data_IF_124894136023
#
_entry.id   IF_124894136023
#
_cell.length_a   1.000
_cell.length_b   1.000
_cell.length_c   1.000
_cell.angle_alpha   90.00
_cell.angle_beta   90.00
_cell.angle_gamma   90.00
#
_symmetry.space_group_name_H-M   'P 1'
#
loop_
_entity.id
_entity.type
_entity.pdbx_description
1 polymer ?
#
# COMPACT_ATOMS: atom_id res chain seq x y z
N UNK A 1 6.73 17.05 -11.37
CA UNK A 1 6.99 17.44 -10.38
C UNK A 1 7.76 16.45 -9.27
N UNK A 2 7.93 15.17 -9.20
CA UNK A 2 8.42 14.46 -8.14
C UNK A 2 9.83 13.29 -8.42
N UNK A 3 10.41 13.33 -9.91
CA UNK A 3 11.07 13.31 -10.49
C UNK A 3 12.28 12.92 -10.00
N UNK A 4 12.47 11.62 -9.22
CA UNK A 4 13.87 11.10 -8.63
C UNK A 4 13.45 11.66 -7.02
N UNK A 5 12.49 11.86 -6.26
CA UNK A 5 12.32 12.15 -5.56
C UNK A 5 11.73 10.93 -4.43
N UNK A 6 12.31 10.70 -3.69
CA UNK A 6 11.97 9.29 -2.79
C UNK A 6 10.34 9.66 -2.06
N UNK A 7 9.53 8.51 -1.65
CA UNK A 7 8.30 9.14 -1.25
C UNK A 7 8.21 9.28 0.00
N UNK A 8 9.30 9.11 0.95
CA UNK A 8 9.15 9.57 2.37
C UNK A 8 9.25 11.19 2.18
N UNK A 9 10.34 11.88 1.34
CA UNK A 9 10.23 13.14 1.21
C UNK A 9 8.82 14.06 0.57
N UNK A 10 7.98 13.23 -0.17
CA UNK A 10 6.92 13.73 -0.73
C UNK A 10 5.74 13.47 0.49
N UNK A 11 5.98 12.89 1.25
CA UNK A 11 5.15 12.67 2.89
C UNK A 11 5.59 13.33 3.71
N UNK A 12 6.92 13.89 4.12
CA UNK A 12 7.04 14.83 4.60
C UNK A 12 7.21 16.45 4.02
N UNK A 13 7.24 16.67 2.69
CA UNK A 13 6.61 17.76 2.11
C UNK A 13 4.82 18.21 2.57
N UNK A 14 4.63 17.10 1.93
CA UNK A 14 3.07 17.58 2.55
C UNK A 14 2.67 17.75 3.76
N UNK A 15 3.21 17.00 5.01
CA UNK A 15 3.31 17.42 6.17
C UNK A 15 3.70 18.51 6.66
N UNK A 16 4.59 19.15 5.96
CA UNK A 16 5.20 20.37 6.17
C UNK A 16 4.30 21.58 5.51
N UNK A 17 4.27 21.23 4.81
CA UNK A 17 2.77 22.32 4.15
C UNK A 17 1.55 22.01 4.48
N UNK A 18 0.87 21.17 5.10
CA UNK A 18 -0.02 20.78 5.75
C UNK A 18 0.08 21.74 7.16
N UNK A 19 1.06 21.07 7.66
CA UNK A 19 1.32 21.56 9.30
C UNK A 19 1.36 23.06 9.51
N UNK A 20 1.80 23.94 8.37
CA UNK A 20 1.92 25.22 8.54
C UNK A 20 0.75 26.07 8.35
N UNK A 21 -0.57 25.33 7.84
CA UNK A 21 -1.82 25.90 7.46
C UNK A 21 -2.75 24.84 8.52
N UNK A 22 -2.92 24.28 9.07
CA UNK A 22 -3.72 23.55 9.88
C UNK A 22 -3.33 23.05 11.22
N UNK A 23 -3.70 23.68 12.23
CA UNK A 23 -3.01 23.17 13.55
C UNK A 23 -3.35 22.04 13.85
N UNK A 24 -4.43 21.62 13.89
CA UNK A 24 -4.60 20.22 14.18
C UNK A 24 -3.74 19.01 13.45
N UNK A 25 -3.62 19.19 12.52
CA UNK A 25 -2.26 18.38 12.09
C UNK A 25 -1.49 18.20 13.02
N UNK A 26 -0.82 16.81 13.44
CA UNK A 26 0.21 16.26 14.24
C UNK A 26 0.80 15.46 14.01
N UNK A 27 1.75 14.83 13.79
CA UNK A 27 2.90 13.90 13.62
C UNK A 27 3.58 13.27 14.64
N UNK A 28 3.55 12.11 15.07
CA UNK A 28 3.48 11.22 15.52
C UNK A 28 4.94 9.78 15.25
N UNK A 29 6.27 9.83 15.85
CA UNK A 29 7.19 9.54 15.15
C UNK A 29 7.49 8.10 16.98
N UNK A 30 7.56 6.44 16.25
CA UNK A 30 8.32 6.01 17.62
C UNK A 30 9.72 5.62 17.17
N UNK A 31 11.15 6.61 17.39
CA UNK A 31 12.47 6.62 17.54
C UNK A 31 12.63 6.51 15.77
N UNK A 32 11.60 6.83 14.93
CA UNK A 32 11.42 6.55 13.21
C UNK A 32 11.87 7.70 12.17
N UNK A 33 11.78 9.09 13.01
CA UNK A 33 11.69 10.29 12.10
C UNK A 33 12.55 10.05 11.29
N UNK A 34 14.14 9.98 11.37
CA UNK A 34 15.12 10.43 10.33
C UNK A 34 14.93 8.94 9.45
N UNK A 35 14.48 7.58 9.56
CA UNK A 35 14.39 6.58 8.59
C UNK A 35 13.12 7.26 7.72
N UNK A 36 11.83 7.78 8.59
CA UNK A 36 10.69 7.81 7.87
C UNK A 36 10.78 9.62 6.84
N UNK A 37 11.68 10.85 7.05
CA UNK A 37 12.12 11.84 7.00
C UNK A 37 11.36 12.93 7.43
N UNK A 38 10.92 12.62 8.37
CA UNK A 38 10.04 13.54 9.36
C UNK A 38 11.09 14.61 10.04
N UNK A 39 12.17 13.96 10.45
CA UNK A 39 13.34 14.80 11.40
C UNK A 39 13.10 16.39 11.54
N UNK A 40 12.91 16.76 9.95
CA UNK A 40 13.34 18.09 10.20
C UNK A 40 12.16 18.91 10.83
N UNK A 41 10.77 17.97 10.78
CA UNK A 41 9.47 18.82 11.17
C UNK A 41 9.33 19.06 13.19
N UNK A 42 10.03 18.43 13.51
CA UNK A 42 10.28 18.51 15.02
C UNK A 42 11.04 19.90 15.32
N UNK A 43 11.99 20.31 14.33
CA UNK A 43 12.54 21.58 14.53
C UNK A 43 11.90 22.38 14.29
N UNK A 44 11.04 22.23 13.57
CA UNK A 44 9.79 23.61 12.70
C UNK A 44 8.39 23.42 13.80
N UNK A 45 8.28 22.26 13.89
CA UNK A 45 7.02 22.04 15.28
C UNK A 45 7.33 21.58 16.36
N UNK A 46 7.96 21.28 17.21
CA UNK A 46 8.42 20.56 18.50
C UNK A 46 7.11 20.52 19.38
N UNK A 47 6.20 21.49 19.10
CA UNK A 47 4.60 21.03 19.82
C UNK A 47 3.92 19.96 19.02
N UNK A 48 3.50 19.50 18.00
CA UNK A 48 2.96 18.73 17.20
C UNK A 48 3.85 17.88 15.95
N UNK A 49 5.36 17.68 16.34
CA UNK A 49 6.07 16.43 15.81
C UNK A 49 6.45 15.81 16.70
N UNK A 50 6.38 14.66 17.36
CA UNK A 50 6.79 14.57 18.91
C UNK A 50 7.05 13.46 18.69
N UNK A 51 8.01 13.16 19.23
CA UNK A 51 9.07 10.99 19.47
C UNK A 51 8.17 10.81 20.83
N UNK A 52 8.00 9.55 20.89
CA UNK A 52 7.61 8.98 21.95
C UNK A 52 8.63 7.84 22.50
N UNK A 53 9.28 8.11 21.64
CA UNK A 53 10.55 6.76 22.10
C UNK A 53 9.81 5.13 21.08
N UNK A 54 10.88 4.06 21.31
CA UNK A 54 10.43 2.99 20.78
C UNK A 54 9.17 2.67 21.59
N UNK A 55 8.13 3.17 21.37
CA UNK A 55 6.75 2.77 22.09
C UNK A 55 5.64 2.85 21.33
N UNK A 56 5.81 1.99 20.31
CA UNK A 56 4.69 2.08 19.04
C UNK A 56 3.22 1.75 19.39
N UNK A 57 3.08 1.00 20.50
CA UNK A 57 1.50 0.76 21.60
C UNK A 57 1.20 2.61 22.24
N UNK A 58 2.22 2.82 22.98
CA UNK A 58 2.06 4.05 23.36
C UNK A 58 1.64 5.17 22.37
N UNK A 59 2.16 5.30 21.00
CA UNK A 59 2.14 5.95 19.94
C UNK A 59 1.06 5.93 19.07
N UNK A 60 0.22 4.59 19.08
CA UNK A 60 -1.31 4.41 18.86
C UNK A 60 -2.21 5.17 19.69
N UNK A 61 -1.90 4.70 21.23
CA UNK A 61 -2.86 5.26 21.88
C UNK A 61 -2.99 6.99 22.51
N UNK A 62 -1.61 7.83 21.78
CA UNK A 62 -1.65 8.77 22.09
C UNK A 62 -2.41 9.18 21.12
N UNK A 63 -2.57 8.54 19.93
CA UNK A 63 -2.54 9.25 18.33
C UNK A 63 -4.62 9.27 18.28
N UNK A 64 -4.87 7.92 18.94
CA UNK A 64 -6.76 7.77 19.41
C UNK A 64 -7.22 8.83 20.24
N UNK A 65 -6.66 9.03 21.57
CA UNK A 65 -6.39 10.38 22.32
C UNK A 65 -6.39 12.03 21.77
N UNK A 66 -5.60 12.23 21.27
CA UNK A 66 -5.81 13.49 20.05
C UNK A 66 -6.65 13.51 18.93
N UNK A 67 -6.84 12.49 18.70
CA UNK A 67 -8.03 12.45 17.54
C UNK A 67 -9.41 12.33 17.92
N UNK A 68 -9.55 11.89 19.45
CA UNK A 68 -10.67 12.21 19.97
C UNK A 68 -10.74 13.51 20.61
N UNK A 69 -10.01 14.20 20.93
CA UNK A 69 -9.91 16.45 21.10
C UNK A 69 -9.57 17.35 19.76
N UNK A 70 -10.04 15.87 18.26
CA UNK A 70 -9.96 16.90 17.09
C UNK A 70 -8.79 17.63 16.15
N UNK A 71 -7.70 16.62 16.69
CA UNK A 71 -6.58 16.36 16.09
C UNK A 71 -6.63 15.49 14.67
N UNK A 72 -5.88 15.80 13.86
CA UNK A 72 -5.53 14.59 12.80
C UNK A 72 -4.08 14.02 13.19
N UNK A 73 -4.10 13.27 13.81
CA UNK A 73 -2.36 12.43 13.86
C UNK A 73 -2.48 11.72 12.71
N UNK A 74 -0.87 12.08 12.23
CA UNK A 74 -0.27 10.65 11.68
C UNK A 74 0.85 10.05 12.59
N UNK A 75 0.78 9.14 12.15
CA UNK A 75 1.52 8.06 13.06
C UNK A 75 2.61 6.99 12.13
N UNK A 76 3.87 7.13 12.00
CA UNK A 76 4.47 6.84 11.40
C UNK A 76 5.78 5.31 12.39
N UNK A 77 5.89 4.54 11.66
CA UNK A 77 6.90 3.43 12.00
C UNK A 77 6.78 2.72 10.61
N UNK A 78 7.96 1.87 10.62
CA UNK A 78 8.02 0.31 9.87
C UNK A 78 6.95 -0.69 9.88
N UNK A 79 6.95 -1.02 8.51
CA UNK A 79 5.25 -1.21 8.62
C UNK A 79 5.30 -2.51 9.69
N UNK A 80 5.82 -3.81 10.38
CA UNK A 80 5.75 -4.28 11.19
C UNK A 80 5.09 -3.94 12.50
N UNK A 81 5.90 -2.92 12.68
CA UNK A 81 5.89 -2.45 13.55
C UNK A 81 4.31 -1.13 13.99
N UNK A 82 4.26 -0.74 13.07
CA UNK A 82 2.85 0.41 12.82
C UNK A 82 2.04 -0.67 12.57
N UNK A 83 1.72 -2.06 12.35
CA UNK A 83 1.03 -2.80 12.09
C UNK A 83 0.78 -3.94 13.31
N UNK A 84 1.63 -4.93 13.39
CA UNK A 84 1.40 -5.91 13.97
C UNK A 84 1.54 -6.14 15.25
N UNK A 85 2.96 -4.91 15.39
CA UNK A 85 3.48 -4.91 17.12
C UNK A 85 2.12 -4.02 17.61
N UNK A 86 1.18 -2.85 17.34
CA UNK A 86 -0.19 -1.68 17.51
C UNK A 86 -1.70 -2.62 17.09
N UNK A 87 -1.49 -3.89 17.15
CA UNK A 87 -2.82 -4.27 16.34
C UNK A 87 -4.18 -3.81 17.28
N UNK A 88 -3.22 -4.10 18.34
CA UNK A 88 -4.69 -4.28 19.41
C UNK A 88 -5.35 -2.70 19.83
N UNK A 89 -4.38 -1.94 19.68
CA UNK A 89 -4.50 -0.62 19.58
C UNK A 89 -5.35 0.22 18.45
N UNK A 90 -4.93 -0.40 17.42
CA UNK A 90 -5.89 0.16 15.65
C UNK A 90 -6.86 -0.81 16.15
N UNK A 91 -7.05 -1.48 16.76
CA UNK A 91 -8.38 -2.67 16.42
C UNK A 91 -9.18 -1.44 17.34
N UNK A 92 -8.93 -1.75 18.82
CA UNK A 92 -10.05 -0.78 19.85
C UNK A 92 -9.87 0.50 20.00
N UNK A 93 -8.60 1.32 19.99
CA UNK A 93 -8.61 2.73 20.45
C UNK A 93 -8.90 3.59 19.52
N UNK A 94 -8.28 2.92 17.98
CA UNK A 94 -8.56 3.57 16.80
C UNK A 94 -9.72 3.27 16.12
N UNK A 95 -9.87 2.09 15.13
CA UNK A 95 -10.79 1.68 14.32
C UNK A 95 -12.23 1.44 15.29
N UNK A 96 -12.13 0.57 16.39
CA UNK A 96 -13.79 0.55 16.99
C UNK A 96 -14.18 1.84 17.47
N UNK A 97 -13.44 2.86 17.99
CA UNK A 97 -14.06 4.47 18.39
C UNK A 97 -13.61 5.04 17.20
N UNK A 98 -13.72 4.44 15.75
CA UNK A 98 -13.85 5.41 14.73
C UNK A 98 -12.71 6.86 15.15
N UNK A 99 -11.56 6.73 15.24
CA UNK A 99 -10.67 7.93 15.53
C UNK A 99 -10.74 8.17 14.11
N UNK A 100 -9.85 9.60 13.99
CA UNK A 100 -9.34 9.92 12.56
C UNK A 100 -7.79 10.05 12.70
N UNK A 101 -6.89 8.68 12.52
CA UNK A 101 -5.86 8.49 12.90
C UNK A 101 -5.24 8.43 11.52
N UNK A 102 -4.62 8.53 11.26
CA UNK A 102 -3.55 8.19 9.67
C UNK A 102 -2.51 7.19 10.04
N UNK A 103 -2.36 5.85 9.67
CA UNK A 103 -1.10 5.31 9.90
C UNK A 103 -0.21 4.84 8.85
N UNK A 104 1.00 5.33 9.11
CA UNK A 104 1.88 4.52 7.87
C UNK A 104 2.64 3.96 8.49
N UNK A 105 2.64 2.80 7.64
CA UNK A 105 3.77 1.82 7.61
C UNK A 105 4.91 1.54 6.38
N UNK A 106 5.94 1.88 6.72
CA UNK A 106 7.05 2.21 5.70
C UNK A 106 8.24 0.95 5.54
N UNK A 107 8.17 0.82 4.04
CA UNK A 107 8.79 -0.38 3.18
C UNK A 107 8.26 -1.84 3.94
N UNK A 108 6.55 -1.86 3.21
CA UNK A 108 6.36 -3.12 3.27
C UNK A 108 7.28 -4.44 2.61
N UNK A 109 6.65 -5.41 2.87
CA UNK A 109 7.24 -6.69 2.40
C UNK A 109 8.79 -6.90 1.64
N UNK A 110 9.17 -7.28 0.66
CA UNK A 110 10.57 -7.13 0.11
C UNK A 110 11.03 -6.00 0.11
N UNK A 111 10.43 -5.02 0.40
CA UNK A 111 11.06 -3.24 0.23
C UNK A 111 12.04 -2.71 1.24
N UNK A 112 11.73 -3.41 2.65
CA UNK A 112 12.49 -3.43 3.53
C UNK A 112 13.92 -3.80 3.37
N UNK A 113 14.22 -4.89 2.00
CA UNK A 113 15.84 -5.11 1.80
C UNK A 113 16.55 -5.29 2.62
N UNK A 114 17.58 -5.06 3.22
CA UNK A 114 18.59 -5.23 4.03
C UNK A 114 18.38 -4.97 5.37
N UNK A 115 17.07 -5.07 5.67
CA UNK A 115 16.12 -4.51 7.64
C UNK A 115 15.91 -6.09 7.45
N UNK A 116 15.87 -7.05 6.81
CA UNK A 116 15.48 -8.42 7.48
C UNK A 116 14.42 -9.04 7.59
N UNK A 117 14.20 -10.18 7.56
CA UNK A 117 13.12 -10.45 8.06
C UNK A 117 12.20 -9.90 8.99
N UNK A 118 12.79 -9.93 10.36
CA UNK A 118 12.16 -8.74 11.50
C UNK A 118 11.72 -7.54 11.28
N UNK A 119 12.14 -6.65 9.78
CA UNK A 119 11.36 -5.33 9.89
C UNK A 119 10.64 -5.74 8.32
N UNK A 120 10.79 -6.74 8.00
CA UNK A 120 9.93 -7.15 6.55
C UNK A 120 8.53 -7.65 7.50
N UNK A 121 7.42 -6.98 6.94
CA UNK A 121 6.25 -7.41 7.19
C UNK A 121 5.36 -7.73 5.83
N UNK A 122 5.37 -9.21 5.94
CA UNK A 122 4.56 -10.22 4.60
C UNK A 122 3.05 -10.23 4.71
N UNK A 123 2.64 -9.70 6.31
CA UNK A 123 0.90 -10.23 7.07
C UNK A 123 0.28 -8.98 7.25
N UNK A 124 0.94 -7.62 6.92
CA UNK A 124 0.43 -6.19 7.47
C UNK A 124 -1.24 -6.06 6.83
N UNK A 125 -1.04 -6.49 5.53
CA UNK A 125 -2.66 -6.50 4.86
C UNK A 125 -3.55 -7.21 5.58
N UNK A 126 -3.06 -8.44 5.15
CA UNK A 126 -3.43 -10.08 6.45
C UNK A 126 -4.29 -9.53 7.54
N UNK A 127 -3.44 -9.16 8.24
CA UNK A 127 -3.66 -8.76 10.10
C UNK A 127 -4.72 -7.49 10.07
N UNK A 128 -4.36 -6.43 9.29
CA UNK A 128 -5.30 -5.26 9.35
C UNK A 128 -6.81 -5.60 8.55
N UNK A 129 -6.82 -6.17 7.52
CA UNK A 129 -8.34 -6.32 6.87
C UNK A 129 -9.10 -6.73 7.18
N UNK A 130 -8.94 -7.99 8.43
CA UNK A 130 -10.41 -8.18 9.13
C UNK A 130 -11.07 -7.06 10.05
N UNK A 131 -9.91 -5.74 10.26
CA UNK A 131 -10.45 -5.08 11.19
C UNK A 131 -11.46 -4.09 10.58
N UNK A 132 -12.73 -3.71 11.16
CA UNK A 132 -13.27 -3.17 10.72
C UNK A 132 -12.91 -1.11 11.04
N UNK A 133 -13.91 -0.62 9.89
CA UNK A 133 -13.58 0.58 10.11
C UNK A 133 -12.48 1.20 9.03
N UNK A 134 -11.61 0.41 9.23
CA UNK A 134 -9.89 0.24 8.30
C UNK A 134 -10.20 0.74 7.12
N UNK A 135 -9.67 1.85 6.37
CA UNK A 135 -9.50 1.75 4.84
C UNK A 135 -7.64 1.39 5.13
N UNK A 136 -7.78 0.63 3.96
CA UNK A 136 -6.07 -0.08 3.48
C UNK A 136 -5.72 0.61 2.13
N UNK A 137 -4.57 1.44 2.01
CA UNK A 137 -4.15 2.24 1.09
C UNK A 137 -2.69 2.22 0.86
N UNK A 138 -2.04 1.80 -0.42
CA UNK A 138 -1.23 1.32 -0.73
C UNK A 138 -0.66 2.50 -2.37
N UNK A 139 -0.18 3.31 -1.88
CA UNK A 139 -0.03 4.12 -3.20
C UNK A 139 1.22 3.73 -3.87
N UNK A 140 1.50 3.50 -5.37
CA UNK A 140 2.16 2.83 -5.99
C UNK A 140 3.28 3.81 -6.71
N UNK A 141 3.09 5.32 -6.63
CA UNK A 141 4.25 5.91 -6.70
C UNK A 141 4.14 7.29 -6.13
N UNK A 142 5.32 8.33 -6.78
CA UNK A 142 5.00 9.68 -5.85
C UNK A 142 4.03 10.70 -6.26
N UNK A 143 3.44 10.62 -7.58
CA UNK A 143 2.60 11.16 -8.05
C UNK A 143 0.80 10.92 -7.47
N UNK A 144 0.82 9.70 -7.44
CA UNK A 144 -0.37 9.31 -6.43
C UNK A 144 -0.62 9.36 -5.38
N UNK A 145 0.79 9.21 -4.10
CA UNK A 145 0.89 9.37 -2.99
C UNK A 145 0.62 10.90 -2.25
N UNK A 146 0.95 12.04 -3.58
CA UNK A 146 1.17 13.63 -3.14
C UNK A 146 -0.21 13.86 -3.74
N UNK A 147 -1.35 13.08 -4.39
CA UNK A 147 -2.74 13.44 -4.66
C UNK A 147 -3.45 12.84 -3.62
N UNK A 148 -2.97 12.12 -3.53
CA UNK A 148 -3.92 11.14 -2.40
C UNK A 148 -4.03 11.55 -1.02
N UNK A 149 -2.91 12.57 -0.78
CA UNK A 149 -2.58 12.87 1.06
C UNK A 149 -3.61 14.02 1.60
N UNK A 150 -4.12 14.85 0.60
CA UNK A 150 -5.15 15.40 0.93
C UNK A 150 -6.63 14.90 0.80
N UNK A 151 -6.65 14.18 -0.09
CA UNK A 151 -8.24 13.51 -0.07
C UNK A 151 -8.15 12.19 1.25
N UNK A 152 -6.78 11.65 1.92
CA UNK A 152 -7.35 11.15 3.07
C UNK A 152 -7.03 11.95 4.21
N UNK A 153 -6.60 12.98 4.24
CA UNK A 153 -6.55 14.17 5.44
C UNK A 153 -7.69 14.16 5.75
N UNK A 154 -8.43 14.82 4.58
CA UNK A 154 -10.65 14.85 4.82
C UNK A 154 -10.96 13.65 4.82
N UNK A 155 -10.56 12.46 4.93
CA UNK A 155 -11.38 11.23 4.97
C UNK A 155 -11.58 11.15 6.51
N UNK A 156 -12.59 11.50 7.19
CA UNK A 156 -13.33 11.53 8.24
C UNK A 156 -13.07 9.80 8.84
N UNK A 157 -11.93 9.94 8.99
CA UNK A 157 -11.73 7.82 9.91
C UNK A 157 -10.45 6.85 9.65
N UNK A 158 -9.99 6.01 9.89
CA UNK A 158 -8.54 5.62 10.02
C UNK A 158 -8.91 5.20 8.56
N UNK A 159 -7.26 5.54 8.11
CA UNK A 159 -6.80 4.70 7.23
C UNK A 159 -4.89 4.53 7.38
N UNK A 160 -5.00 2.91 7.12
CA UNK A 160 -3.20 2.46 6.94
C UNK A 160 -2.87 3.12 5.79
N UNK A 161 -1.54 3.31 5.52
CA UNK A 161 -1.09 4.13 4.42
C UNK A 161 0.20 2.81 4.12
N UNK A 162 0.36 2.29 3.55
CA UNK A 162 1.59 0.79 3.27
C UNK A 162 2.32 1.38 1.91
N UNK A 163 3.13 2.28 2.39
CA UNK A 163 4.13 2.63 1.95
C UNK A 163 5.65 2.58 1.45
N UNK A 164 5.70 2.31 0.32
CA UNK A 164 7.41 2.31 -0.26
C UNK A 164 8.04 3.87 0.20
N UNK A 165 9.40 3.48 0.96
CA UNK A 165 9.76 4.70 1.15
C UNK A 165 10.88 5.56 0.15
N UNK A 166 11.59 4.69 -0.70
CA UNK A 166 12.41 5.25 -1.38
C UNK A 166 11.96 5.89 -2.64
N UNK A 167 12.58 5.95 -3.85
CA UNK A 167 11.98 6.24 -4.98
C UNK A 167 11.38 5.24 -5.48
N UNK A 168 10.18 5.49 -5.83
CA UNK A 168 9.51 4.78 -6.89
C UNK A 168 9.55 4.93 -8.49
N UNK A 169 8.93 4.10 -8.85
CA UNK A 169 9.42 4.13 -10.50
C UNK A 169 8.22 4.72 -10.69
N UNK A 170 7.77 5.85 -11.68
CA UNK A 170 7.09 6.90 -12.44
C UNK A 170 5.65 6.10 -12.90
N UNK A 171 4.53 6.10 -12.56
CA UNK A 171 3.47 5.26 -13.17
C UNK A 171 2.42 6.66 -13.90
N UNK A 172 2.14 7.53 -13.04
CA UNK A 172 1.04 8.47 -13.40
C UNK A 172 1.62 10.05 -13.30
N UNK A 173 1.38 10.74 -14.70
CA UNK A 173 1.57 12.22 -14.98
C UNK A 173 1.00 13.32 -13.58
N UNK A 174 1.42 14.61 -14.01
CA UNK A 174 0.87 15.17 -13.19
C UNK A 174 -0.44 15.42 -13.47
N UNK A 175 -1.03 15.49 -14.58
CA UNK A 175 -2.07 15.52 -14.33
C UNK A 175 -3.41 14.14 -14.04
N UNK A 176 -2.53 13.12 -13.31
CA UNK A 176 -3.58 12.42 -12.31
C UNK A 176 -4.13 12.71 -10.88
N UNK A 177 -5.73 12.31 -11.56
CA UNK A 177 -6.55 12.56 -10.56
C UNK A 177 -6.94 11.49 -9.56
N UNK A 178 -6.85 11.39 -8.18
CA UNK A 178 -6.89 10.53 -7.75
C UNK A 178 -8.21 10.36 -6.45
N UNK A 179 -9.05 9.14 -7.01
CA UNK A 179 -10.13 8.92 -5.85
C UNK A 179 -9.66 7.69 -5.05
N UNK A 180 -10.29 7.87 -3.67
CA UNK A 180 -9.84 7.12 -2.71
C UNK A 180 -10.10 5.08 -2.95
N UNK A 181 -11.84 5.53 -3.41
CA UNK A 181 -12.16 4.42 -3.81
C UNK A 181 -12.56 3.51 -5.00
N UNK A 182 -12.00 4.09 -5.94
CA UNK A 182 -11.68 3.74 -7.29
C UNK A 182 -10.46 3.17 -7.50
N UNK A 183 -10.21 1.80 -8.91
CA UNK A 183 -8.80 1.26 -9.11
C UNK A 183 -8.87 2.20 -10.17
N UNK A 184 -7.38 2.39 -10.41
CA UNK A 184 -6.97 2.76 -11.57
C UNK A 184 -6.66 2.20 -12.90
N UNK A 185 -7.43 2.30 -14.12
CA UNK A 185 -7.33 1.12 -15.01
C UNK A 185 -5.58 1.74 -15.43
N UNK A 186 -4.62 1.38 -15.55
CA UNK A 186 -3.39 1.75 -15.85
C UNK A 186 -3.09 1.84 -17.22
N UNK A 187 -3.62 0.28 -18.11
CA UNK A 187 -3.23 0.29 -19.21
C UNK A 187 -4.97 -0.80 -19.67
N UNK A 188 -5.01 -0.89 -20.47
CA UNK A 188 -6.30 -1.60 -21.50
C UNK A 188 -6.21 -2.05 -22.05
N UNK A 189 -6.73 -3.40 -21.83
CA UNK A 189 -6.85 -4.61 -22.40
C UNK A 189 -7.59 -5.66 -22.59
N UNK A 190 -7.32 -7.05 -23.74
CA UNK A 190 -8.81 -7.49 -23.57
C UNK A 190 -8.76 -8.78 -23.36
N UNK A 191 -7.35 -9.65 -23.14
CA UNK A 191 -7.17 -10.96 -22.93
C UNK A 191 -6.85 -11.74 -21.33
N UNK A 192 -6.44 -10.39 -20.18
CA UNK A 192 -6.29 -11.25 -19.09
C UNK A 192 -5.83 -9.42 -18.55
N UNK A 193 -6.29 -9.54 -17.38
CA UNK A 193 -6.74 -8.66 -16.07
C UNK A 193 -5.66 -9.04 -15.11
N UNK A 194 -4.61 -7.96 -14.74
CA UNK A 194 -3.46 -7.90 -13.81
C UNK A 194 -4.39 -7.12 -12.84
N UNK A 195 -4.44 -7.49 -11.59
CA UNK A 195 -4.44 -6.99 -10.63
C UNK A 195 -3.69 -6.86 -9.54
N UNK A 196 -3.41 -5.35 -9.52
CA UNK A 196 -1.87 -5.31 -8.86
C UNK A 196 -1.59 -3.91 -7.80
N UNK A 197 -0.77 -3.82 -6.98
CA UNK A 197 -0.76 -3.44 -5.94
C UNK A 197 0.59 -2.89 -5.22
N UNK A 198 0.96 -1.58 -5.10
CA UNK A 198 2.23 -0.68 -5.07
C UNK A 198 3.15 -1.24 -5.66
N UNK A 199 4.57 -1.86 -5.76
CA UNK A 199 5.56 -1.82 -6.46
C UNK A 199 5.12 -3.10 -7.53
N UNK A 200 4.52 -4.36 -7.62
CA UNK A 200 4.10 -5.30 -8.25
C UNK A 200 3.54 -4.29 -9.60
N UNK A 201 2.84 -2.85 -9.71
CA UNK A 201 2.46 -2.46 -10.69
C UNK A 201 3.49 -2.29 -11.81
N UNK A 202 4.24 -1.77 -11.47
CA UNK A 202 5.68 -1.73 -12.39
C UNK A 202 5.81 -2.91 -12.82
N UNK A 203 6.01 -4.22 -12.05
CA UNK A 203 6.51 -5.82 -12.96
C UNK A 203 5.05 -6.14 -13.80
N UNK A 204 3.85 -5.81 -13.11
CA UNK A 204 2.81 -5.66 -14.46
C UNK A 204 2.91 -5.26 -15.45
N UNK A 205 3.21 -3.69 -15.73
CA UNK A 205 3.66 -3.11 -16.91
C UNK A 205 4.80 -3.63 -17.63
N UNK A 206 6.29 -3.55 -16.66
CA UNK A 206 6.95 -4.69 -17.70
C UNK A 206 6.69 -5.86 -18.45
N UNK A 207 5.74 -6.87 -18.02
CA UNK A 207 5.23 -8.39 -18.20
C UNK A 207 4.26 -7.81 -19.39
N UNK A 208 3.51 -6.54 -19.14
CA UNK A 208 2.56 -6.64 -20.50
C UNK A 208 2.89 -5.96 -21.83
N UNK A 209 4.52 -5.29 -21.67
CA UNK A 209 5.27 -5.20 -22.86
C UNK A 209 6.19 -6.71 -23.51
N UNK A 210 6.38 -7.56 -22.57
CA UNK A 210 6.53 -8.86 -23.01
C UNK A 210 5.93 -9.16 -23.95
N UNK A 211 4.75 -9.80 -23.07
CA UNK A 211 3.40 -10.21 -23.80
C UNK A 211 2.57 -9.89 -25.02
N UNK A 212 2.74 -8.15 -24.86
CA UNK A 212 2.05 -7.64 -26.24
C UNK A 212 2.89 -8.39 -27.25
N UNK A 213 4.44 -8.35 -27.39
CA UNK A 213 5.27 -9.19 -28.60
C UNK A 213 4.55 -10.25 -28.88
N UNK A 214 4.26 -11.70 -28.05
CA UNK A 214 3.43 -12.86 -27.94
C UNK A 214 2.04 -12.49 -28.87
N UNK A 215 1.25 -11.32 -28.90
CA UNK A 215 0.35 -11.06 -29.05
C UNK A 215 -1.02 -11.15 -28.15
N UNK A 216 -0.64 -11.03 -27.06
CA UNK A 216 -1.62 -10.93 -25.94
C UNK A 216 -1.46 -9.41 -25.51
N UNK A 217 -2.66 -9.07 -25.28
CA UNK A 217 -3.26 -7.72 -24.74
C UNK A 217 -3.53 -7.86 -23.41
N UNK A 218 -2.79 -7.30 -22.06
CA UNK A 218 -3.25 -7.15 -21.00
C UNK A 218 -3.50 -5.98 -20.81
N UNK A 219 -4.85 -5.71 -19.20
CA UNK A 219 -5.20 -4.77 -18.53
C UNK A 219 -4.52 -4.89 -17.79
N UNK A 220 -4.15 -4.01 -17.37
CA UNK A 220 -3.57 -3.55 -15.74
C UNK A 220 -4.43 -2.47 -14.85
N UNK A 221 -4.83 -2.89 -13.52
CA UNK A 221 -5.15 -2.14 -12.68
C UNK A 221 -4.35 -2.32 -12.05
N UNK A 222 -4.09 -0.88 -10.71
CA UNK A 222 -3.81 -0.66 -9.92
C UNK A 222 -4.41 -0.49 -9.04
N UNK A 223 -4.63 -1.40 -7.90
CA UNK A 223 -5.63 -1.96 -6.88
C UNK A 223 -5.24 -1.52 -5.77
N UNK A 224 -5.03 0.23 -5.65
CA UNK A 224 -4.03 0.86 -4.58
C UNK A 224 -5.04 1.34 -3.31
N UNK A 225 -6.50 0.79 -3.51
CA UNK A 225 -7.43 0.33 -2.00
C UNK A 225 -7.39 -1.03 -1.83
N UNK A 226 -6.95 -1.75 -1.06
CA UNK A 226 -7.32 -3.54 -0.70
C UNK A 226 -8.18 -3.43 0.09
N UNK A 227 -8.91 -2.22 0.92
CA UNK A 227 -9.86 -2.23 1.37
C UNK A 227 -10.59 -0.88 1.84
N UNK A 228 -11.70 -0.45 1.53
CA UNK A 228 -12.79 -1.27 0.71
C UNK A 228 -11.75 -1.66 -1.06
N UNK A 229 -12.18 -2.93 -1.44
CA UNK A 229 -11.98 -3.15 -2.54
C UNK A 229 -13.12 -2.21 -3.79
N UNK A 230 -12.96 -1.93 -4.61
CA UNK A 230 -13.32 -1.08 -5.97
C UNK A 230 -14.12 -2.45 -6.48
N UNK A 231 -14.97 -3.03 -6.16
CA UNK A 231 -15.16 -4.21 -6.80
C UNK A 231 -15.77 -4.20 -8.14
N UNK A 232 -16.76 -2.93 -8.32
CA UNK A 232 -17.07 -2.52 -9.95
C UNK A 232 -15.93 -2.45 -10.69
N UNK A 233 -15.03 -1.93 -10.86
CA UNK A 233 -13.91 -1.52 -11.74
C UNK A 233 -13.42 -3.12 -12.06
N UNK A 234 -12.90 -4.09 -11.03
CA UNK A 234 -12.72 -5.38 -10.64
C UNK A 234 -13.40 -5.99 -11.67
N UNK A 235 -14.46 -6.16 -11.21
CA UNK A 235 -15.98 -7.19 -11.86
C UNK A 235 -15.96 -7.11 -13.40
N UNK A 236 -15.89 -5.31 -13.85
CA UNK A 236 -16.12 -4.92 -15.36
C UNK A 236 -15.27 -5.38 -15.89
N UNK A 237 -14.24 -5.43 -15.54
CA UNK A 237 -12.36 -5.82 -16.13
C UNK A 237 -12.39 -7.26 -16.03
N UNK A 238 -12.70 -8.18 -15.25
CA UNK A 238 -13.01 -9.40 -15.81
C UNK A 238 -13.83 -10.07 -16.35
N UNK A 239 -15.22 -9.54 -16.41
CA UNK A 239 -15.93 -9.79 -17.25
C UNK A 239 -15.46 -10.18 -18.55
N UNK A 240 -14.89 -8.99 -19.22
CA UNK A 240 -14.32 -8.77 -20.35
C UNK A 240 -13.53 -9.78 -20.66
N UNK A 241 -12.51 -9.73 -20.04
CA UNK A 241 -10.89 -10.33 -19.84
C UNK A 241 -11.02 -11.93 -19.51
N UNK A 242 -11.99 -12.31 -19.04
CA UNK A 242 -12.05 -14.10 -18.49
C UNK A 242 -10.97 -14.61 -17.83
N UNK A 243 -9.70 -13.71 -17.46
CA UNK A 243 -8.53 -13.95 -16.96
C UNK A 243 -8.47 -13.34 -15.99
N UNK A 244 -7.44 -13.76 -14.65
CA UNK A 244 -6.92 -13.09 -13.55
C UNK A 244 -5.74 -13.75 -13.03
N UNK A 245 -4.99 -12.50 -13.22
CA UNK A 245 -3.78 -12.49 -12.21
C UNK A 245 -3.72 -11.59 -11.06
N UNK A 246 -3.33 -11.83 -9.92
CA UNK A 246 -3.04 -10.88 -8.76
C UNK A 246 -1.57 -10.96 -8.53
N UNK A 247 -0.98 -9.51 -8.45
CA UNK A 247 0.12 -9.62 -7.68
C UNK A 247 0.04 -8.46 -6.82
N UNK A 248 0.83 -8.92 -5.54
CA UNK A 248 1.21 -8.26 -4.24
C UNK A 248 2.76 -8.66 -3.36
N UNK A 249 2.57 -7.41 -3.32
CA UNK A 249 4.02 -7.57 -2.44
C UNK A 249 4.02 -7.72 -0.99
N UNK A 250 3.19 -9.26 -1.04
CA UNK A 250 2.61 -9.79 0.72
C UNK A 250 2.21 -10.67 0.73
N UNK A 251 2.16 -12.06 1.86
CA UNK A 251 2.05 -12.79 1.87
C UNK A 251 0.70 -13.52 0.78
N UNK A 252 1.02 -14.31 0.19
CA UNK A 252 -0.48 -14.68 -0.57
C UNK A 252 -1.92 -15.21 0.43
N UNK A 253 -1.60 -15.19 1.61
CA UNK A 253 -2.70 -15.40 2.69
C UNK A 253 -3.31 -13.91 3.39
N UNK A 254 -4.33 -13.95 3.63
CA UNK A 254 -5.12 -12.44 3.87
C UNK A 254 -4.93 -11.25 3.44
N UNK A 255 -4.18 -11.16 1.91
CA UNK A 255 -3.60 -10.28 1.16
C UNK A 255 -4.80 -9.63 0.02
N UNK A 256 -3.95 -9.03 -1.26
CA UNK A 256 -5.06 -8.41 -2.41
C UNK A 256 -5.30 -10.08 -3.32
N UNK A 257 -4.42 -10.92 -3.50
CA UNK A 257 -5.28 -12.38 -3.71
C UNK A 257 -6.48 -12.33 -2.83
N UNK A 258 -6.31 -12.95 -1.52
CA UNK A 258 -7.59 -13.37 -0.92
C UNK A 258 -8.32 -12.75 -0.45
N UNK A 259 -8.15 -10.94 -0.85
CA UNK A 259 -9.54 -10.13 -0.74
C UNK A 259 -10.14 -10.20 -2.54
N UNK A 260 -9.44 -10.73 -3.00
CA UNK A 260 -10.00 -10.24 -4.63
C UNK A 260 -10.37 -12.17 -4.84
N UNK A 261 -10.32 -13.05 -4.35
CA UNK A 261 -10.68 -14.34 -3.95
C UNK A 261 -11.86 -14.60 -3.38
N UNK A 262 -12.34 -13.87 -2.37
CA UNK A 262 -13.68 -13.79 -1.93
C UNK A 262 -14.40 -13.01 -2.35
N UNK A 263 -14.71 -12.10 -2.82
CA UNK A 263 -15.03 -10.89 -3.87
C UNK A 263 -15.55 -11.97 -5.21
N UNK A 264 -14.67 -12.76 -5.68
CA UNK A 264 -14.49 -13.92 -6.98
C UNK A 264 -15.64 -14.90 -6.61
N UNK A 265 -15.43 -15.46 -5.45
CA UNK A 265 -16.30 -16.62 -5.14
C UNK A 265 -17.79 -15.92 -5.19
N UNK A 266 -18.31 -15.07 -4.78
CA UNK A 266 -19.23 -14.50 -4.55
C UNK A 266 -20.09 -14.30 -5.64
N UNK A 267 -19.62 -13.28 -6.58
CA UNK A 267 -19.50 -12.78 -7.66
C UNK A 267 -19.69 -13.06 -9.22
N UNK A 268 -18.71 -13.64 -9.36
CA UNK A 268 -18.05 -14.25 -10.66
C UNK A 268 -17.01 -15.36 -10.23
N UNK A 269 -17.25 -16.67 -10.10
CA UNK A 269 -16.51 -17.26 -9.78
C UNK A 269 -15.64 -17.92 -10.86
N UNK A 270 -14.32 -17.70 -10.98
CA UNK A 270 -13.12 -18.13 -11.66
C UNK A 270 -11.89 -18.45 -11.14
N UNK A 271 -11.09 -19.23 -12.23
CA UNK A 271 -9.82 -19.99 -11.77
C UNK A 271 -8.87 -18.44 -11.75
N UNK A 272 -7.87 -18.53 -10.86
CA UNK A 272 -6.84 -17.21 -10.76
C UNK A 272 -5.60 -17.66 -10.70
N UNK A 273 -4.89 -16.92 -10.72
CA UNK A 273 -3.03 -17.42 -10.85
C UNK A 273 -2.77 -15.67 -10.12
N UNK A 274 -1.77 -16.27 -9.10
CA UNK A 274 -1.33 -14.99 -7.93
C UNK A 274 0.42 -15.07 -8.50
N UNK A 275 0.92 -13.97 -8.07
CA UNK A 275 2.23 -13.37 -7.74
C UNK A 275 2.28 -12.98 -6.68
N UNK A 276 2.74 -13.33 -5.37
CA UNK A 276 3.22 -13.34 -3.66
C UNK A 276 4.41 -13.79 -3.10
N UNK A 277 4.35 -13.65 -1.92
CA UNK A 277 5.39 -14.76 -0.81
C UNK A 277 4.28 -15.59 -0.77
N UNK A 278 5.23 -16.89 -0.58
CA UNK A 278 4.51 -17.61 -0.52
C UNK A 278 4.55 -18.61 1.13
N UNK A 279 4.01 -18.18 2.11
CA UNK A 279 3.62 -18.20 3.73
C UNK A 279 5.13 -18.62 4.00
N UNK A 280 6.27 -17.79 3.82
CA UNK A 280 7.48 -17.76 4.51
C UNK A 280 7.61 -16.02 4.70
N UNK A 281 8.68 -15.71 6.03
CA UNK A 281 9.77 -14.77 5.83
C UNK A 281 10.01 -14.21 5.44
N UNK A 282 10.62 -12.78 5.44
CA UNK A 282 11.76 -12.40 4.64
C UNK A 282 12.88 -12.91 4.83
N UNK A 283 13.88 -12.51 4.01
CA UNK A 283 15.21 -12.71 4.33
C UNK A 283 16.42 -11.38 3.80
N UNK A 284 17.70 -11.25 4.02
CA UNK A 284 18.08 -9.88 3.78
C UNK A 284 19.17 -9.73 2.14
N UNK A 285 18.32 -8.80 2.02
CA UNK A 285 18.96 -8.77 0.52
C UNK A 285 18.19 -7.63 -0.66
N UNK A 286 19.15 -7.29 -1.92
CA UNK A 286 18.38 -6.23 -2.41
C UNK A 286 17.04 -6.42 -3.45
N UNK A 287 16.49 -6.09 -3.55
CA UNK A 287 15.31 -5.86 -4.02
C UNK A 287 15.21 -6.57 -5.13
N UNK A 288 16.22 -6.50 -6.28
CA UNK A 288 15.84 -7.90 -7.58
C UNK A 288 16.27 -9.09 -7.04
N UNK A 289 17.49 -9.23 -5.97
CA UNK A 289 17.72 -10.64 -5.39
C UNK A 289 15.97 -11.43 -4.29
N UNK A 290 15.62 -10.99 -3.74
CA UNK A 290 14.16 -11.08 -3.55
C UNK A 290 13.39 -11.18 -3.92
N UNK A 291 12.89 -10.56 -5.37
CA UNK A 291 12.18 -10.82 -6.22
C UNK A 291 12.39 -12.01 -6.92
N UNK A 292 13.24 -12.12 -7.13
CA UNK A 292 14.43 -13.71 -7.64
C UNK A 292 13.79 -14.91 -6.70
N UNK A 293 13.97 -14.72 -5.24
CA UNK A 293 14.00 -15.72 -4.27
C UNK A 293 13.08 -15.90 -3.80
N UNK A 294 11.73 -15.06 -4.05
CA UNK A 294 10.32 -15.35 -3.77
C UNK A 294 9.61 -15.44 -4.74
N UNK A 295 9.53 -15.50 -6.23
CA UNK A 295 9.79 -15.74 -7.91
C UNK A 295 8.05 -14.28 -8.11
N UNK A 296 8.79 -13.55 -7.53
CA UNK A 296 8.19 -12.17 -7.85
C UNK A 296 8.60 -11.15 -8.98
N UNK A 297 9.30 -12.16 -9.92
CA UNK A 297 9.95 -11.11 -11.23
C UNK A 297 8.89 -11.03 -12.12
N UNK A 298 9.20 -9.96 -13.13
CA UNK A 298 8.61 -9.87 -14.70
C UNK A 298 8.55 -11.56 -15.40
N UNK A 299 9.27 -12.34 -15.19
CA UNK A 299 9.60 -13.51 -15.81
C UNK A 299 7.76 -14.55 -15.26
N UNK A 300 8.18 -14.43 -13.92
CA UNK A 300 7.15 -14.82 -13.15
C UNK A 300 5.72 -14.67 -13.60
N UNK A 301 5.54 -13.48 -13.78
CA UNK A 301 4.06 -12.59 -14.43
C UNK A 301 3.74 -12.96 -15.47
N UNK A 302 5.00 -12.77 -16.13
CA UNK A 302 4.52 -13.60 -17.82
C UNK A 302 4.28 -14.93 -17.64
N UNK A 303 4.47 -15.92 -16.92
CA UNK A 303 4.29 -16.96 -16.88
C UNK A 303 3.17 -17.86 -16.17
N UNK A 304 2.63 -16.86 -14.89
CA UNK A 304 1.68 -16.96 -14.34
C UNK A 304 0.14 -16.61 -15.07
N UNK A 305 0.64 -15.26 -15.72
CA UNK A 305 -0.55 -14.41 -16.90
C UNK A 305 -0.68 -15.50 -17.91
N UNK A 306 0.45 -16.26 -18.74
CA UNK A 306 -0.24 -17.48 -19.67
C UNK A 306 -1.07 -18.54 -19.04
N UNK A 307 -0.51 -18.85 -17.97
CA UNK A 307 -1.05 -19.69 -17.43
C UNK A 307 -3.00 -19.61 -16.60
N UNK A 308 -3.03 -18.19 -16.38
CA UNK A 308 -4.47 -17.80 -16.51
C UNK A 308 -5.11 -17.51 -17.66
N UNK A 309 -4.48 -17.43 -18.65
CA UNK A 309 -5.09 -17.62 -19.95
C UNK A 309 -5.64 -19.28 -20.20
N UNK A 310 -4.41 -20.32 -20.09
CA UNK A 310 -5.54 -21.14 -20.34
C UNK A 310 -6.24 -21.81 -19.24
N UNK A 311 -7.14 -21.47 -18.30
CA UNK A 311 -7.70 -21.05 -17.76
C UNK A 311 -9.32 -21.11 -18.14
N UNK A 312 -9.01 -20.48 -19.27
CA UNK A 312 -10.58 -19.54 -19.97
C UNK A 312 -10.85 -20.91 -20.68
#
# INVERSE_FOLDING_TARGET
MFEGKEMRQVLCQFLDETMANDPKVVVIDADLAKANGTFNLRNKYPDRAIDVGIAEQNMASIAAGMASCGYKPFILSFTPFATRRICDQIAISICYAKQNVKIIGTDPGISAEFNGGTHMSMEDIGVLRSIPNLVIFEPVDAVQLYKSLPVILEYNGPVYIRMFRKVADPIFGDNYNFDLFKADIVKEGTDVTLLASGIMVKEALKASEILKNEGINVEIINVHTIKPLDEETILNSLRKTKACVVLENHNLIGGLYSAVSELLVEKLPMRITKIGVKDRFGEVGKMPYLKEVMGMTTEDVVEATKKAISYK
#
